data_IF_934169972124
#
_entry.id   IF_934169972124
#
_cell.length_a   1.000
_cell.length_b   1.000
_cell.length_c   1.000
_cell.angle_alpha   90.00
_cell.angle_beta   90.00
_cell.angle_gamma   90.00
#
_symmetry.space_group_name_H-M   'P 1'
#
loop_
_entity.id
_entity.type
_entity.pdbx_description
1 polymer ?
#
# COMPACT_ATOMS: atom_id res chain seq x y z
N UNK A 1 69.78 -28.19 18.47
CA UNK A 1 69.39 -28.93 19.81
C UNK A 1 68.05 -27.90 20.70
N UNK A 2 66.67 -27.90 20.21
CA UNK A 2 65.81 -26.90 20.35
C UNK A 2 64.22 -27.99 19.70
N UNK A 3 63.74 -28.54 20.81
CA UNK A 3 62.80 -29.21 20.85
C UNK A 3 61.60 -28.24 21.30
N UNK A 4 60.83 -28.14 20.11
CA UNK A 4 58.88 -27.56 20.99
C UNK A 4 58.30 -28.00 20.20
N UNK A 5 57.38 -28.57 21.07
CA UNK A 5 56.10 -28.94 21.57
C UNK A 5 54.60 -28.62 20.82
N UNK A 6 54.20 -29.82 20.27
CA UNK A 6 52.96 -30.14 19.30
C UNK A 6 52.14 -30.66 20.57
N UNK A 7 51.09 -29.55 20.98
CA UNK A 7 49.84 -29.62 22.41
C UNK A 7 48.64 -29.38 21.48
N UNK A 8 48.25 -30.22 20.30
CA UNK A 8 46.96 -30.10 19.94
C UNK A 8 45.44 -30.11 21.22
N UNK A 9 44.75 -29.66 20.66
CA UNK A 9 43.32 -29.19 21.52
C UNK A 9 42.61 -29.19 20.84
N UNK A 10 41.90 -30.46 21.05
CA UNK A 10 40.34 -30.95 20.55
C UNK A 10 39.52 -29.75 21.31
N UNK A 11 39.39 -29.11 20.64
CA UNK A 11 37.64 -28.33 20.22
C UNK A 11 36.69 -28.87 20.13
N UNK A 12 35.77 -29.68 20.95
CA UNK A 12 34.56 -30.29 20.41
C UNK A 12 33.81 -29.17 20.52
N UNK A 13 32.97 -28.67 19.94
CA UNK A 13 32.22 -27.49 19.58
C UNK A 13 30.64 -28.60 20.06
N UNK A 14 30.29 -27.28 20.86
CA UNK A 14 28.67 -27.94 21.28
C UNK A 14 28.09 -27.77 20.11
N UNK A 15 27.55 -29.18 20.01
CA UNK A 15 26.12 -29.37 19.21
C UNK A 15 24.82 -28.69 19.43
N UNK A 16 24.86 -27.58 18.94
CA UNK A 16 23.91 -26.49 19.63
C UNK A 16 22.56 -27.76 19.11
N UNK A 17 21.56 -27.90 19.54
CA UNK A 17 20.52 -28.90 19.21
C UNK A 17 19.51 -27.64 18.98
N UNK A 18 19.32 -27.41 17.43
CA UNK A 18 18.69 -26.67 16.74
C UNK A 18 17.08 -26.94 17.14
N UNK A 19 16.62 -26.53 18.46
CA UNK A 19 15.18 -27.10 18.43
C UNK A 19 14.62 -26.96 17.66
N UNK A 20 13.38 -27.48 17.41
CA UNK A 20 12.72 -27.55 16.19
C UNK A 20 11.63 -26.80 17.03
N UNK A 21 11.82 -25.64 16.18
CA UNK A 21 10.17 -24.60 16.78
C UNK A 21 9.25 -25.25 16.12
N UNK A 22 8.08 -25.00 17.35
CA UNK A 22 7.00 -25.42 17.18
C UNK A 22 5.74 -24.86 15.85
N UNK A 23 5.52 -25.46 14.88
CA UNK A 23 4.99 -24.90 13.45
C UNK A 23 3.69 -23.78 14.04
N UNK A 24 3.10 -23.68 15.25
CA UNK A 24 2.56 -22.39 15.45
C UNK A 24 3.56 -21.45 15.53
N UNK A 25 5.03 -21.56 16.17
CA UNK A 25 5.93 -20.31 16.46
C UNK A 25 6.40 -19.72 14.99
N UNK A 26 6.51 -20.58 14.13
CA UNK A 26 7.03 -20.76 12.69
C UNK A 26 6.12 -19.61 11.82
N UNK A 27 4.81 -20.10 12.05
CA UNK A 27 3.63 -19.17 10.86
C UNK A 27 3.65 -17.94 11.44
N UNK A 28 3.47 -17.77 13.12
CA UNK A 28 3.48 -16.57 13.52
C UNK A 28 4.68 -15.37 13.01
N UNK A 29 6.16 -15.93 13.11
CA UNK A 29 6.91 -15.47 12.09
C UNK A 29 7.03 -15.15 11.29
N UNK A 30 6.80 -15.93 10.51
CA UNK A 30 6.16 -15.23 8.80
C UNK A 30 5.65 -13.87 8.67
N UNK A 31 4.43 -13.83 9.77
CA UNK A 31 3.64 -13.00 9.37
C UNK A 31 4.20 -11.61 10.19
N UNK A 32 4.58 -11.82 10.93
CA UNK A 32 5.46 -10.76 11.36
C UNK A 32 6.67 -10.10 10.50
N UNK A 33 7.41 -10.99 9.86
CA UNK A 33 8.49 -10.53 9.06
C UNK A 33 7.60 -9.60 7.99
N UNK A 34 6.79 -10.90 7.26
CA UNK A 34 6.04 -9.90 6.20
C UNK A 34 5.39 -8.89 6.22
N UNK A 35 5.25 -8.89 7.56
CA UNK A 35 4.60 -7.04 7.94
C UNK A 35 5.07 -6.34 7.76
N UNK A 36 6.69 -6.27 8.64
CA UNK A 36 7.71 -5.58 8.46
C UNK A 36 8.10 -5.45 6.87
N UNK A 37 8.18 -5.80 5.90
CA UNK A 37 8.63 -6.34 5.01
C UNK A 37 7.46 -5.49 3.93
N UNK A 38 6.06 -5.38 4.33
CA UNK A 38 5.57 -4.87 3.27
C UNK A 38 5.43 -3.04 4.06
N UNK A 39 5.34 -3.30 5.17
CA UNK A 39 5.66 -1.95 5.82
C UNK A 39 6.84 -1.01 5.47
N UNK A 40 7.78 -1.83 5.27
CA UNK A 40 9.04 -0.79 4.56
C UNK A 40 9.03 -0.92 2.86
N UNK A 41 8.46 -1.90 2.20
CA UNK A 41 8.10 -1.49 1.14
C UNK A 41 7.04 -0.44 0.68
N UNK A 42 5.70 -0.29 1.78
CA UNK A 42 4.77 0.49 1.50
C UNK A 42 5.42 2.14 1.77
N UNK A 43 6.70 2.05 2.48
CA UNK A 43 7.36 3.47 2.66
C UNK A 43 7.85 4.11 1.65
N UNK A 44 8.90 3.07 1.63
CA UNK A 44 9.40 3.15 -0.27
C UNK A 44 8.82 3.83 -1.05
N UNK A 45 7.50 3.34 -1.19
CA UNK A 45 6.85 3.34 -2.36
C UNK A 45 6.05 4.66 -1.88
N UNK A 46 5.63 5.18 -1.03
CA UNK A 46 5.08 6.48 -0.50
C UNK A 46 6.20 7.72 -0.50
N UNK A 47 7.40 7.44 -0.37
CA UNK A 47 8.17 8.47 -0.42
C UNK A 47 9.04 8.55 -1.95
N UNK A 48 9.04 7.62 -2.77
CA UNK A 48 8.89 7.86 -4.21
C UNK A 48 7.77 8.68 -4.86
N UNK A 49 6.45 7.57 -4.41
CA UNK A 49 5.20 8.51 -4.56
C UNK A 49 5.61 9.38 -4.36
N UNK A 50 5.28 9.87 -3.29
CA UNK A 50 5.19 11.49 -3.20
C UNK A 50 6.28 12.79 -3.97
N UNK A 51 7.59 12.10 -4.13
CA UNK A 51 7.92 12.31 -4.80
C UNK A 51 7.59 12.93 -6.48
N UNK A 52 7.08 11.80 -7.11
CA UNK A 52 6.04 11.56 -8.44
C UNK A 52 4.83 12.68 -8.40
N UNK A 53 4.42 12.43 -7.49
CA UNK A 53 2.77 13.14 -6.80
C UNK A 53 3.41 14.38 -7.16
N UNK A 54 4.08 15.06 -6.23
CA UNK A 54 4.63 17.12 -5.97
C UNK A 54 5.10 16.95 -7.32
N UNK A 55 5.72 16.54 -8.67
CA UNK A 55 6.06 17.31 -9.41
C UNK A 55 4.99 17.05 -10.47
N UNK A 56 4.22 15.87 -10.40
CA UNK A 56 2.90 16.27 -11.19
C UNK A 56 2.10 17.40 -10.29
N UNK A 57 1.50 17.67 -9.29
CA UNK A 57 1.10 18.77 -9.05
C UNK A 57 1.94 19.88 -9.24
N UNK A 58 2.96 20.08 -9.09
CA UNK A 58 4.09 21.71 -9.43
C UNK A 58 3.52 21.70 -11.61
N UNK A 59 3.45 20.35 -11.79
CA UNK A 59 3.01 20.68 -13.22
C UNK A 59 1.99 21.10 -13.34
N UNK A 60 1.31 20.74 -12.50
CA UNK A 60 -0.79 21.46 -12.91
C UNK A 60 -0.80 22.40 -12.31
N UNK A 61 0.26 23.33 -11.06
CA UNK A 61 0.46 24.54 -10.92
C UNK A 61 0.64 25.51 -11.77
N UNK A 62 1.67 24.66 -12.33
CA UNK A 62 2.07 26.20 -13.29
C UNK A 62 1.03 25.89 -14.85
N UNK A 63 0.36 24.46 -15.52
CA UNK A 63 -0.43 24.31 -16.62
C UNK A 63 -1.61 25.17 -15.86
N UNK A 64 -2.22 24.97 -15.57
CA UNK A 64 -3.49 25.51 -14.96
C UNK A 64 -3.11 27.11 -14.91
N UNK A 65 -2.66 28.34 -14.68
CA UNK A 65 -2.55 29.32 -15.10
C UNK A 65 -2.39 29.68 -16.61
N UNK A 66 -0.98 28.78 -16.69
CA UNK A 66 -1.18 29.44 -18.09
C UNK A 66 -2.13 28.70 -18.97
N UNK A 67 -3.19 28.01 -18.94
CA UNK A 67 -4.53 27.40 -19.37
C UNK A 67 -5.43 28.35 -19.49
N UNK A 68 -5.15 29.54 -17.79
CA UNK A 68 -5.92 30.67 -17.86
C UNK A 68 -5.92 31.51 -19.03
N UNK A 69 -4.68 32.09 -19.38
CA UNK A 69 -4.35 32.80 -20.40
C UNK A 69 -4.33 32.59 -21.24
N UNK A 70 -4.59 31.00 -22.05
CA UNK A 70 -4.61 30.76 -23.54
C UNK A 70 -6.47 30.71 -23.17
N UNK A 71 -7.26 30.28 -22.67
CA UNK A 71 -8.87 29.96 -22.59
C UNK A 71 -9.77 31.30 -22.37
N UNK A 72 -9.00 31.92 -21.66
CA UNK A 72 -9.63 33.51 -20.88
C UNK A 72 -10.48 32.73 -19.21
N UNK A 73 -9.95 31.86 -18.64
CA UNK A 73 -10.73 31.39 -17.33
C UNK A 73 -10.80 32.10 -16.57
N UNK A 74 -12.33 33.00 -16.01
CA UNK A 74 -12.34 33.69 -15.44
C UNK A 74 -11.25 33.30 -13.78
N UNK A 75 -10.94 34.25 -13.31
CA UNK A 75 -9.89 34.30 -12.05
C UNK A 75 -11.10 33.28 -10.94
N UNK A 76 -11.73 33.28 -10.54
CA UNK A 76 -12.86 32.90 -9.07
C UNK A 76 -12.55 31.17 -10.09
N UNK A 77 -12.29 30.84 -11.08
CA UNK A 77 -12.54 29.03 -11.17
C UNK A 77 -10.81 29.08 -10.73
N UNK A 78 -10.15 29.80 -11.82
CA UNK A 78 -8.24 29.11 -11.76
C UNK A 78 -7.85 28.78 -10.51
N UNK A 79 -8.04 30.81 -9.46
CA UNK A 79 -6.90 30.54 -8.46
C UNK A 79 -7.03 29.43 -7.68
N UNK A 80 -8.88 28.63 -6.85
CA UNK A 80 -9.28 28.08 -6.18
C UNK A 80 -8.52 26.42 -6.84
N UNK A 81 -8.21 26.53 -7.93
CA UNK A 81 -7.60 25.02 -8.82
C UNK A 81 -6.42 25.36 -8.75
N UNK A 82 -5.37 26.28 -8.37
CA UNK A 82 -3.85 26.64 -8.62
C UNK A 82 -3.83 26.79 -6.32
N UNK A 83 -4.27 26.86 -5.81
CA UNK A 83 -4.20 27.24 -4.56
C UNK A 83 -4.49 25.52 -3.63
N UNK A 84 -5.58 25.04 -4.57
CA UNK A 84 -6.03 23.32 -3.83
C UNK A 84 -4.30 22.48 -4.88
N UNK A 85 -3.93 22.63 -5.89
CA UNK A 85 -2.93 21.95 -6.46
C UNK A 85 -1.58 22.35 -5.18
N UNK A 86 -1.54 23.90 -5.25
CA UNK A 86 -0.27 24.27 -4.36
C UNK A 86 -0.16 23.54 -2.85
N UNK A 87 -1.55 23.39 -2.19
CA UNK A 87 -2.01 23.27 -0.93
C UNK A 87 -1.87 21.51 -0.92
N UNK A 88 -1.98 20.57 -2.05
CA UNK A 88 -1.93 19.12 -1.80
C UNK A 88 -0.27 18.80 -2.10
N UNK A 89 0.44 20.00 -2.93
CA UNK A 89 1.93 19.73 -3.46
C UNK A 89 2.47 19.70 -2.10
N UNK A 90 2.22 20.75 -0.98
CA UNK A 90 2.49 20.90 0.45
C UNK A 90 2.99 19.80 1.32
N UNK A 91 1.28 18.98 0.93
CA UNK A 91 0.73 18.28 2.29
C UNK A 91 1.58 17.05 1.37
N UNK A 92 1.69 16.80 0.36
CA UNK A 92 2.49 15.75 -0.20
C UNK A 92 4.03 15.97 0.32
N UNK A 93 4.37 17.25 0.14
CA UNK A 93 6.18 17.41 0.91
C UNK A 93 6.26 17.28 2.07
N UNK A 94 5.49 17.77 2.90
CA UNK A 94 4.74 17.24 4.38
C UNK A 94 5.66 15.03 4.10
N UNK A 95 4.42 14.59 3.76
CA UNK A 95 5.45 13.27 3.49
C UNK A 95 5.97 12.44 3.31
N UNK A 96 6.78 13.74 2.38
CA UNK A 96 8.01 13.43 1.57
C UNK A 96 9.01 13.58 3.05
N UNK A 97 8.79 14.87 3.34
CA UNK A 97 9.78 15.07 4.44
C UNK A 97 9.81 13.81 6.15
N UNK A 98 8.96 14.00 6.43
CA UNK A 98 8.28 12.48 7.51
C UNK A 98 8.37 11.43 7.16
N UNK A 99 8.47 10.96 5.84
CA UNK A 99 9.05 9.43 5.00
C UNK A 99 10.44 9.34 4.73
N UNK A 100 10.92 10.87 4.79
CA UNK A 100 12.84 11.13 4.78
C UNK A 100 13.55 10.55 6.28
N UNK A 101 12.69 11.35 7.02
CA UNK A 101 13.57 10.91 8.27
C UNK A 101 12.80 8.86 8.75
N UNK A 102 13.35 7.95 9.11
CA UNK A 102 13.75 6.95 8.94
C UNK A 102 12.63 6.29 10.53
N UNK A 103 12.81 7.27 11.39
CA UNK A 103 12.55 7.14 13.07
C UNK A 103 11.01 7.46 13.18
N UNK A 104 9.80 7.55 12.10
CA UNK A 104 8.94 8.06 12.43
C UNK A 104 7.75 6.69 12.23
N UNK A 105 7.24 6.64 13.67
CA UNK A 105 6.27 5.12 14.01
C UNK A 105 5.45 4.96 12.89
N UNK A 106 4.90 3.79 12.80
CA UNK A 106 3.60 3.30 12.09
C UNK A 106 2.74 3.36 12.04
N UNK A 107 2.12 3.71 13.61
CA UNK A 107 1.16 4.53 13.98
C UNK A 107 0.57 5.82 13.34
N UNK A 108 1.44 6.22 13.67
CA UNK A 108 1.81 7.59 12.90
C UNK A 108 1.30 7.99 11.28
N UNK A 109 2.12 7.60 10.95
CA UNK A 109 1.85 7.12 9.08
C UNK A 109 0.39 7.47 9.00
N UNK A 110 0.01 5.89 9.84
CA UNK A 110 -1.92 6.21 9.89
C UNK A 110 -2.43 6.82 9.77
N UNK A 111 -2.53 7.81 10.96
CA UNK A 111 -3.19 8.42 11.29
C UNK A 111 -3.06 9.74 10.52
N UNK A 112 -1.91 9.86 10.18
CA UNK A 112 -1.61 10.77 8.72
C UNK A 112 -2.41 10.60 7.36
N UNK A 113 -2.49 9.22 7.11
CA UNK A 113 -3.08 8.90 6.14
C UNK A 113 -4.70 9.00 6.31
N UNK A 114 -5.19 8.58 7.34
CA UNK A 114 -6.82 8.47 7.95
C UNK A 114 -6.91 10.10 7.57
N UNK A 115 -6.35 11.05 8.27
CA UNK A 115 -6.41 12.51 8.26
C UNK A 115 -6.26 13.01 6.58
N UNK A 116 -5.54 12.72 6.36
CA UNK A 116 -5.70 13.09 4.37
C UNK A 116 -6.15 12.77 3.54
N UNK A 117 -7.50 12.21 4.23
CA UNK A 117 -8.60 11.68 3.45
C UNK A 117 -10.05 12.64 3.71
N UNK A 118 -9.42 13.90 5.08
CA UNK A 118 -9.83 15.27 4.66
C UNK A 118 -9.73 16.40 4.48
N UNK A 119 -8.35 15.88 3.78
CA UNK A 119 -7.97 17.61 3.36
C UNK A 119 -8.89 18.39 2.00
N UNK A 120 -9.35 17.48 1.18
CA UNK A 120 -10.15 18.19 0.43
C UNK A 120 -11.70 18.75 0.64
N UNK A 121 -12.15 18.70 1.73
CA UNK A 121 -12.86 18.89 2.76
C UNK A 121 -12.73 20.48 3.50
N UNK A 122 -11.37 19.98 4.10
CA UNK A 122 -10.89 21.14 5.12
C UNK A 122 -10.44 22.01 4.25
N UNK A 123 -9.70 22.29 2.66
CA UNK A 123 -9.62 23.17 1.72
C UNK A 123 -10.83 23.47 1.45
N UNK A 124 -12.28 23.05 1.38
CA UNK A 124 -13.48 23.53 1.19
C UNK A 124 -13.78 24.44 2.16
N UNK A 125 -13.99 24.34 3.53
CA UNK A 125 -14.05 25.72 4.29
C UNK A 125 -13.00 26.71 3.89
N UNK A 126 -11.60 26.58 3.72
CA UNK A 126 -10.60 27.45 3.46
C UNK A 126 -10.99 28.62 2.67
N UNK A 127 -11.32 27.93 1.15
CA UNK A 127 -11.67 28.80 0.03
C UNK A 127 -12.84 29.23 0.40
N UNK A 128 -14.16 28.81 0.93
CA UNK A 128 -15.13 29.51 1.13
C UNK A 128 -15.13 30.65 1.88
N UNK A 129 -14.30 30.97 2.52
CA UNK A 129 -13.73 32.14 3.53
C UNK A 129 -13.16 33.18 2.37
N UNK A 130 -11.99 32.80 1.39
CA UNK A 130 -11.18 33.67 0.14
C UNK A 130 -12.59 33.93 -0.23
N UNK A 131 -13.48 33.19 -0.72
CA UNK A 131 -14.23 33.57 -2.11
C UNK A 131 -15.95 32.78 -1.58
N UNK A 132 -17.05 33.74 -1.29
CA UNK A 132 -18.13 33.53 -1.11
C UNK A 132 -18.53 32.92 -1.85
N UNK A 133 -19.58 31.11 -1.92
CA UNK A 133 -20.28 30.14 -2.54
C UNK A 133 -19.22 29.74 -3.66
N UNK A 134 -17.88 29.32 -3.38
CA UNK A 134 -16.90 28.95 -3.92
C UNK A 134 -16.50 27.24 -3.90
N UNK A 135 -17.10 27.02 -2.10
CA UNK A 135 -17.06 25.74 -1.47
C UNK A 135 -18.56 24.64 -2.47
N UNK A 136 -19.78 25.37 -2.94
CA UNK A 136 -20.56 24.71 -3.80
C UNK A 136 -20.01 24.41 -4.74
N UNK A 137 -19.12 25.24 -5.34
CA UNK A 137 -19.15 24.92 -7.18
C UNK A 137 -18.02 23.90 -6.92
N UNK A 138 -16.50 23.92 -5.90
CA UNK A 138 -16.24 23.02 -6.14
C UNK A 138 -16.35 21.90 -5.48
N UNK A 139 -17.81 21.39 -4.68
CA UNK A 139 -18.52 20.32 -4.42
C UNK A 139 -19.25 19.79 -5.49
N UNK A 140 -19.28 20.09 -6.66
CA UNK A 140 -19.80 20.25 -8.08
C UNK A 140 -18.56 19.31 -8.87
N UNK A 141 -17.89 20.24 -8.88
CA UNK A 141 -16.77 20.08 -9.83
C UNK A 141 -15.55 19.21 -9.74
N UNK A 142 -14.38 19.03 -10.38
CA UNK A 142 -13.65 17.99 -10.86
C UNK A 142 -13.02 17.89 -9.07
N UNK A 143 -13.07 19.05 -8.21
CA UNK A 143 -12.15 18.76 -6.93
C UNK A 143 -12.59 17.92 -5.98
N UNK A 144 -14.13 17.29 -5.91
CA UNK A 144 -14.34 15.77 -5.23
C UNK A 144 -13.63 14.85 -5.52
N UNK A 145 -12.94 14.86 -6.99
CA UNK A 145 -12.17 13.39 -7.38
C UNK A 145 -10.89 13.56 -6.61
N UNK A 146 -10.42 14.62 -6.21
CA UNK A 146 -9.08 14.74 -4.82
C UNK A 146 -9.41 13.32 -3.65
N UNK A 147 -10.64 13.22 -3.40
CA UNK A 147 -10.83 12.01 -2.56
C UNK A 147 -10.13 10.48 -2.74
N UNK A 148 -10.78 11.05 -4.15
CA UNK A 148 -10.38 9.10 -4.85
C UNK A 148 -8.41 8.54 -4.84
N UNK A 149 -7.90 9.85 -4.87
CA UNK A 149 -6.48 9.19 -4.93
C UNK A 149 -5.67 9.58 -3.19
N UNK A 150 -6.36 10.07 -2.60
CA UNK A 150 -6.14 9.79 -0.93
C UNK A 150 -6.89 8.44 -0.43
N UNK A 151 -8.14 8.07 -0.42
CA UNK A 151 -8.65 6.67 -0.53
C UNK A 151 -7.80 5.71 -0.89
N UNK A 152 -7.30 5.97 -2.23
CA UNK A 152 -6.27 4.52 -3.11
C UNK A 152 -4.97 4.31 -2.38
N UNK A 153 -4.87 5.70 -2.13
CA UNK A 153 -3.33 5.28 -0.91
C UNK A 153 -3.75 4.87 0.30
N UNK A 154 -4.68 4.78 0.83
CA UNK A 154 -4.78 3.96 2.13
C UNK A 154 -4.85 2.85 2.01
N UNK A 155 -5.19 2.02 0.86
CA UNK A 155 -5.27 0.75 0.49
C UNK A 155 -3.98 0.20 0.68
N UNK A 156 -3.24 0.46 -0.22
CA UNK A 156 -1.62 0.14 -0.11
C UNK A 156 -1.17 0.06 1.15
N UNK A 157 -2.11 0.33 2.25
CA UNK A 157 -1.32 0.09 3.58
C UNK A 157 -1.35 -1.55 4.12
N UNK A 158 -2.29 -2.34 3.32
CA UNK A 158 -2.68 -3.71 3.57
C UNK A 158 -3.44 -3.88 4.52
N UNK A 159 -4.25 -2.83 5.49
CA UNK A 159 -4.70 -2.44 6.34
C UNK A 159 -5.94 -2.23 6.55
N UNK A 160 -7.05 -2.88 6.57
CA UNK A 160 -8.33 -2.82 6.34
C UNK A 160 -9.26 -1.77 7.12
N UNK A 161 -8.71 -1.73 8.76
CA UNK A 161 -8.90 -0.67 9.53
C UNK A 161 -8.76 0.40 8.41
N UNK A 162 -7.65 0.77 8.65
CA UNK A 162 -7.22 2.08 8.06
C UNK A 162 -8.37 2.89 7.00
N UNK A 163 -8.30 1.77 6.06
CA UNK A 163 -9.24 2.42 4.50
C UNK A 163 -10.36 2.72 4.88
N UNK A 164 -10.68 1.48 5.90
CA UNK A 164 -12.50 2.31 6.64
C UNK A 164 -11.90 3.44 6.89
N UNK A 165 -11.09 3.40 7.76
CA UNK A 165 -11.43 4.93 8.90
C UNK A 165 -11.43 5.51 8.06
N UNK A 166 -10.39 6.12 6.61
CA UNK A 166 -10.03 7.10 5.96
C UNK A 166 -11.55 7.21 5.17
N UNK A 167 -12.25 6.21 4.67
CA UNK A 167 -13.50 6.18 3.67
C UNK A 167 -14.58 6.74 4.77
N UNK A 168 -14.61 6.39 6.35
CA UNK A 168 -15.33 7.19 7.29
C UNK A 168 -15.24 8.48 7.43
N UNK A 169 -13.99 8.91 7.23
CA UNK A 169 -13.10 10.29 7.53
C UNK A 169 -13.53 11.42 6.40
N UNK A 170 -13.47 10.98 5.51
CA UNK A 170 -13.78 11.01 4.03
C UNK A 170 -15.41 11.61 4.03
N UNK A 171 -16.51 10.27 3.60
CA UNK A 171 -17.57 10.58 4.11
C UNK A 171 -18.25 11.62 5.05
N UNK A 172 -17.56 11.60 6.36
CA UNK A 172 -17.92 12.39 7.42
C UNK A 172 -17.97 13.63 7.31
N UNK A 173 -16.68 13.90 6.90
CA UNK A 173 -15.77 15.44 6.56
C UNK A 173 -17.08 15.97 5.21
N UNK A 174 -17.32 15.18 4.44
CA UNK A 174 -17.63 15.71 2.96
C UNK A 174 -19.22 16.36 3.31
N UNK A 175 -19.68 15.29 4.11
CA UNK A 175 -21.26 15.57 4.92
C UNK A 175 -20.85 16.77 5.54
N UNK A 176 -20.54 17.06 6.42
CA UNK A 176 -19.96 18.21 7.71
C UNK A 176 -19.79 19.61 6.64
N UNK A 177 -18.69 19.05 5.35
CA UNK A 177 -18.45 20.83 4.64
C UNK A 177 -19.95 20.64 4.08
N UNK A 178 -20.41 20.16 3.33
CA UNK A 178 -22.21 20.11 2.58
C UNK A 178 -22.96 20.93 3.85
N UNK A 179 -23.76 20.49 5.14
CA UNK A 179 -24.31 20.72 6.09
C UNK A 179 -23.82 22.33 6.49
N UNK A 180 -23.08 22.44 6.89
CA UNK A 180 -22.37 23.45 7.35
C UNK A 180 -21.69 25.05 6.80
N UNK A 181 -21.38 24.54 5.63
CA UNK A 181 -21.11 25.61 4.87
C UNK A 181 -21.82 25.54 3.62
N UNK A 182 -22.03 24.58 2.38
CA UNK A 182 -22.54 24.75 1.22
C UNK A 182 -23.40 24.67 1.06
N UNK A 183 -24.45 24.57 1.96
CA UNK A 183 -26.26 24.30 1.92
C UNK A 183 -26.52 25.22 1.23
N UNK A 184 -26.79 26.78 2.26
CA UNK A 184 -27.37 27.82 1.53
C UNK A 184 -26.57 28.39 0.22
N UNK A 185 -25.45 28.55 -0.05
CA UNK A 185 -25.18 28.72 -1.58
C UNK A 185 -25.76 27.62 -2.60
N UNK A 186 -25.71 26.40 -2.20
CA UNK A 186 -26.64 25.35 -3.13
C UNK A 186 -28.02 26.30 -3.39
N UNK A 187 -28.08 25.98 -2.41
CA UNK A 187 -29.94 26.93 -2.59
C UNK A 187 -30.23 27.93 -3.57
N UNK A 188 -29.39 28.45 -3.73
CA UNK A 188 -29.10 30.13 -4.34
C UNK A 188 -28.88 29.53 -5.58
N UNK A 189 -28.24 28.44 -6.35
CA UNK A 189 -28.22 28.01 -7.63
C UNK A 189 -29.30 27.27 -8.67
N UNK A 190 -30.04 28.34 -9.16
CA UNK A 190 -30.95 28.34 -10.19
C UNK A 190 -30.23 27.45 -11.45
N UNK A 191 -30.69 26.53 -11.85
CA UNK A 191 -30.74 26.49 -13.49
C UNK A 191 -31.95 26.44 -14.47
N UNK A 192 -32.09 26.46 -15.70
CA UNK A 192 -32.91 26.32 -16.70
C UNK A 192 -33.65 25.29 -16.28
N UNK A 193 -33.38 24.12 -15.70
CA UNK A 193 -33.97 22.83 -15.96
C UNK A 193 -34.76 22.70 -14.56
N UNK A 194 -35.84 22.40 -13.88
CA UNK A 194 -35.85 22.06 -12.71
C UNK A 194 -35.38 20.91 -12.04
N UNK A 195 -35.29 19.75 -13.19
CA UNK A 195 -34.33 18.46 -12.80
C UNK A 195 -32.68 18.27 -12.44
N UNK A 196 -32.65 19.57 -13.44
CA UNK A 196 -30.96 19.63 -12.88
C UNK A 196 -30.60 20.41 -11.34
N UNK A 197 -32.02 21.69 -11.39
CA UNK A 197 -32.00 21.89 -10.16
C UNK A 197 -31.73 21.26 -9.11
N UNK A 198 -32.57 20.32 -9.34
CA UNK A 198 -32.58 18.89 -8.06
C UNK A 198 -32.32 18.41 -8.18
N UNK A 199 -31.23 17.83 -9.24
CA UNK A 199 -29.71 17.04 -8.91
C UNK A 199 -28.31 17.62 -8.16
N UNK A 200 -28.89 19.25 -8.42
CA UNK A 200 -27.44 20.21 -8.00
C UNK A 200 -27.90 20.63 -6.66
N UNK A 201 -28.99 20.93 -5.73
CA UNK A 201 -29.59 21.51 -4.82
C UNK A 201 -29.86 20.62 -3.92
N UNK A 202 -30.04 19.75 -4.21
CA UNK A 202 -30.99 18.63 -3.20
C UNK A 202 -29.82 18.00 -2.13
N UNK A 203 -30.72 17.65 -1.19
CA UNK A 203 -29.75 16.99 -0.12
C UNK A 203 -29.52 15.38 -0.59
N UNK A 204 -30.25 14.90 -1.10
CA UNK A 204 -29.94 13.45 -1.45
C UNK A 204 -28.86 13.26 -2.53
N UNK A 205 -28.48 13.53 -3.32
CA UNK A 205 -27.19 13.35 -4.17
C UNK A 205 -26.15 14.07 -3.47
N UNK A 206 -25.82 14.92 -2.26
CA UNK A 206 -24.97 15.02 -1.54
C UNK A 206 -24.78 14.33 -0.38
N UNK A 207 -25.96 13.60 0.05
CA UNK A 207 -25.72 12.26 1.12
C UNK A 207 -25.03 11.18 0.34
N UNK A 208 -25.69 10.64 -0.73
CA UNK A 208 -25.18 9.73 -1.77
C UNK A 208 -23.53 9.60 -2.35
N UNK A 209 -23.16 10.98 -2.78
CA UNK A 209 -21.32 11.11 -2.91
C UNK A 209 -20.88 11.06 -1.44
N UNK A 210 -21.54 11.19 -0.01
CA UNK A 210 -20.71 10.76 0.81
C UNK A 210 -20.84 8.74 1.04
N UNK A 211 -22.29 8.59 1.21
CA UNK A 211 -22.07 7.20 1.13
C UNK A 211 -20.89 6.18 0.00
N UNK A 212 -21.04 6.91 -1.44
CA UNK A 212 -19.87 6.52 -1.97
C UNK A 212 -18.74 6.30 -1.86
N UNK A 213 -18.20 7.85 -1.45
CA UNK A 213 -17.08 7.91 -0.07
C UNK A 213 -16.49 6.57 0.45
N UNK A 214 -17.43 6.45 1.65
CA UNK A 214 -17.72 5.43 2.52
C UNK A 214 -17.23 4.03 1.76
N UNK A 215 -17.62 3.70 0.87
CA UNK A 215 -17.99 2.51 0.26
C UNK A 215 -16.54 2.24 -0.66
N UNK A 216 -16.11 3.61 -1.30
CA UNK A 216 -14.83 3.43 -1.85
C UNK A 216 -13.62 3.38 -0.76
N UNK A 217 -13.75 3.64 0.46
CA UNK A 217 -12.88 3.07 1.52
C UNK A 217 -12.73 1.73 1.68
N UNK A 218 -14.27 1.36 2.10
CA UNK A 218 -14.23 0.07 1.97
C UNK A 218 -13.99 -1.14 1.06
N UNK A 219 -14.36 -0.83 -0.05
CA UNK A 219 -13.38 -1.44 -1.58
C UNK A 219 -12.14 -1.71 -1.47
N UNK A 220 -11.81 0.06 -1.37
CA UNK A 220 -10.32 -0.21 -1.52
C UNK A 220 -9.84 -0.76 -0.24
N UNK A 221 -10.18 -0.90 0.90
CA UNK A 221 -9.69 -1.78 1.98
C UNK A 221 -9.70 -3.33 1.80
N UNK A 222 -10.49 -3.96 0.86
CA UNK A 222 -11.13 -4.67 0.64
C UNK A 222 -10.01 -5.48 0.13
N UNK A 223 -9.69 -4.99 -1.30
CA UNK A 223 -8.42 -5.23 -2.25
C UNK A 223 -7.07 -5.17 -1.67
N UNK A 224 -7.00 -4.40 -0.96
CA UNK A 224 -5.59 -4.41 -0.05
C UNK A 224 -5.34 -5.39 0.92
N UNK A 225 -6.30 -6.06 1.25
CA UNK A 225 -6.82 -7.20 2.47
C UNK A 225 -6.39 -8.48 1.97
N UNK A 226 -6.80 -8.61 0.58
CA UNK A 226 -7.22 -9.97 -0.06
C UNK A 226 -5.86 -9.77 -1.00
N UNK A 227 -5.50 -8.84 -1.22
CA UNK A 227 -3.77 -8.75 -1.63
C UNK A 227 -2.72 -9.29 -1.17
N UNK A 228 -2.99 -9.04 0.40
CA UNK A 228 -2.08 -9.60 1.38
C UNK A 228 -1.99 -10.36 1.65
N UNK A 229 -3.47 -11.04 1.51
CA UNK A 229 -3.58 -12.53 1.55
C UNK A 229 -3.03 -13.53 0.33
N UNK A 230 -3.18 -12.97 -0.71
CA UNK A 230 -2.40 -13.70 -1.84
C UNK A 230 -0.53 -13.57 -1.44
N UNK A 231 -0.86 -12.63 -1.20
CA UNK A 231 0.90 -12.24 -1.00
C UNK A 231 1.58 -13.45 0.03
N UNK A 232 0.55 -13.82 1.10
CA UNK A 232 1.13 -14.40 2.36
C UNK A 232 1.34 -15.88 2.05
N UNK A 233 0.62 -16.76 0.76
CA UNK A 233 -0.13 -17.66 0.45
C UNK A 233 1.08 -18.04 -0.94
N UNK A 234 1.16 -16.94 -1.37
CA UNK A 234 2.53 -17.35 -2.18
C UNK A 234 3.97 -17.28 -1.34
N UNK A 235 3.92 -16.66 -0.51
CA UNK A 235 5.41 -16.87 0.40
C UNK A 235 5.67 -18.43 1.11
N UNK A 236 4.19 -18.65 1.54
CA UNK A 236 4.13 -19.73 2.40
C UNK A 236 4.29 -20.96 1.20
N UNK A 237 3.84 -20.79 0.08
CA UNK A 237 4.18 -21.58 -1.15
C UNK A 237 5.82 -21.92 -1.23
N UNK A 238 6.42 -20.97 -1.66
CA UNK A 238 7.71 -21.04 -2.06
C UNK A 238 8.78 -21.37 -0.60
N UNK A 239 8.28 -21.29 0.14
CA UNK A 239 9.39 -21.91 1.70
C UNK A 239 8.69 -23.47 1.88
N UNK A 240 7.72 -23.68 1.79
CA UNK A 240 7.62 -25.03 1.76
C UNK A 240 8.29 -25.66 0.18
N UNK A 241 8.17 -25.08 -1.07
CA UNK A 241 9.09 -25.85 -2.25
C UNK A 241 10.39 -25.41 -1.86
N UNK A 242 10.98 -24.61 -1.14
CA UNK A 242 12.48 -24.46 -0.65
C UNK A 242 12.58 -25.23 0.41
N UNK A 243 11.94 -26.08 1.19
CA UNK A 243 11.99 -27.25 2.37
C UNK A 243 11.88 -28.36 1.57
N UNK A 244 11.12 -28.66 0.42
CA UNK A 244 11.10 -29.71 -0.47
C UNK A 244 12.29 -30.20 -0.70
N UNK A 245 12.77 -28.48 -1.67
CA UNK A 245 14.31 -28.91 -2.19
C UNK A 245 15.36 -29.41 -1.50
N UNK A 246 15.20 -28.48 -0.36
CA UNK A 246 16.11 -29.17 0.93
C UNK A 246 16.32 -30.51 1.38
N UNK A 247 14.75 -30.86 1.39
CA UNK A 247 14.88 -32.23 2.11
C UNK A 247 15.55 -33.50 0.76
N UNK A 248 14.97 -33.09 -0.18
CA UNK A 248 14.92 -33.96 -1.58
C UNK A 248 16.82 -33.86 -2.02
N UNK A 249 17.25 -32.76 -1.86
CA UNK A 249 18.45 -32.84 -2.13
C UNK A 249 19.59 -33.57 -1.21
N UNK A 250 19.49 -34.33 -0.10
CA UNK A 250 19.79 -34.59 0.59
C UNK A 250 20.12 -35.96 0.62
N UNK A 251 18.93 -36.64 -0.71
CA UNK A 251 19.24 -37.43 -1.04
C UNK A 251 18.98 -37.81 -2.58
N UNK A 252 18.47 -37.07 -3.39
CA UNK A 252 19.01 -37.44 -4.77
C UNK A 252 19.62 -36.13 -5.58
N UNK A 253 20.40 -36.04 -6.84
CA UNK A 253 20.95 -35.21 -7.44
C UNK A 253 20.12 -34.25 -7.78
N UNK A 254 20.08 -32.83 -8.13
CA UNK A 254 19.93 -31.84 -8.14
C UNK A 254 18.93 -32.05 -9.26
N UNK A 255 19.57 -32.85 -10.28
CA UNK A 255 18.76 -32.88 -11.91
C UNK A 255 17.65 -33.95 -11.38
N UNK A 256 17.55 -34.79 -10.66
CA UNK A 256 16.61 -35.65 -10.03
C UNK A 256 15.47 -34.84 -9.16
N UNK A 257 15.94 -34.20 -8.53
CA UNK A 257 15.13 -33.33 -7.97
C UNK A 257 14.15 -32.44 -8.71
N UNK A 258 14.75 -31.56 -9.67
CA UNK A 258 13.89 -30.54 -10.27
C UNK A 258 13.10 -31.30 -11.26
N UNK A 259 13.51 -32.57 -11.76
CA UNK A 259 12.28 -33.57 -12.43
C UNK A 259 11.01 -33.86 -11.52
N UNK A 260 11.57 -34.39 -10.20
CA UNK A 260 10.19 -34.31 -9.19
C UNK A 260 9.57 -33.31 -9.11
N UNK A 261 9.92 -32.02 -8.84
CA UNK A 261 8.97 -30.49 -8.74
C UNK A 261 8.18 -30.86 -9.51
N UNK A 262 8.86 -30.80 -10.78
CA UNK A 262 8.29 -30.30 -11.91
C UNK A 262 6.73 -31.42 -12.35
N UNK A 263 6.57 -32.00 -11.51
CA UNK A 263 5.37 -33.49 -11.78
C UNK A 263 5.19 -33.72 -13.10
N UNK A 264 6.71 -33.92 -13.59
CA UNK A 264 6.98 -34.62 -14.85
C UNK A 264 7.06 -36.29 -14.87
N UNK A 265 7.21 -36.78 -13.69
CA UNK A 265 7.67 -38.23 -13.88
C UNK A 265 6.11 -39.50 -13.44
N UNK A 266 5.60 -39.39 -15.01
CA UNK A 266 5.03 -40.46 -15.14
C UNK A 266 5.76 -41.11 -16.29
N UNK A 267 6.93 -41.08 -16.48
CA UNK A 267 7.81 -42.23 -17.21
C UNK A 267 9.29 -42.15 -17.27
N UNK A 268 9.51 -43.19 -16.98
CA UNK A 268 11.18 -43.19 -16.57
C UNK A 268 12.27 -43.42 -18.15
N UNK A 269 13.44 -42.23 -17.45
CA UNK A 269 14.21 -42.58 -18.64
C UNK A 269 14.79 -43.37 -18.74
N UNK A 270 15.19 -43.40 -20.02
CA UNK A 270 16.63 -44.91 -20.49
C UNK A 270 18.16 -43.50 -20.41
N UNK A 271 19.13 -43.84 -19.62
CA UNK A 271 20.15 -42.95 -19.44
C UNK A 271 21.53 -43.99 -20.05
N UNK A 272 22.50 -43.74 -20.68
CA UNK A 272 23.72 -44.10 -20.40
C UNK A 272 24.40 -44.15 -18.60
N UNK A 273 24.11 -44.68 -18.34
CA UNK A 273 25.23 -44.50 -17.19
C UNK A 273 26.10 -45.29 -16.51
N UNK A 274 27.60 -44.98 -15.83
CA UNK A 274 28.62 -45.93 -15.01
C UNK A 274 27.80 -46.03 -13.81
N UNK A 275 28.04 -47.40 -13.65
CA UNK A 275 27.35 -47.93 -12.06
C UNK A 275 29.19 -48.41 -11.38
N UNK A 276 29.03 -47.82 -10.60
CA UNK A 276 29.68 -48.42 -9.45
C UNK A 276 29.44 -49.45 -8.55
N UNK A 277 29.67 -50.32 -8.21
CA UNK A 277 29.22 -50.81 -6.95
C UNK A 277 30.40 -51.32 -6.25
N UNK A 278 30.40 -50.35 -4.47
CA UNK A 278 31.83 -51.11 -3.91
C UNK A 278 30.85 -51.71 -2.47
N UNK A 279 31.60 -53.09 -2.16
CA UNK A 279 31.10 -53.10 -0.87
C UNK A 279 31.95 -53.35 0.38
N UNK A 280 31.76 -53.00 1.35
CA UNK A 280 32.20 -53.11 2.72
C UNK A 280 31.71 -54.28 3.47
N UNK A 281 32.81 -54.89 3.74
CA UNK A 281 33.06 -56.53 3.80
C UNK A 281 33.31 -56.04 5.40
N UNK A 282 32.35 -56.95 6.25
CA UNK A 282 32.23 -56.79 7.89
C UNK A 282 31.91 -55.56 8.41
N UNK A 283 31.32 -54.73 7.93
CA UNK A 283 30.59 -53.35 8.86
C UNK A 283 29.74 -53.92 9.60
N UNK A 284 28.85 -54.85 9.43
CA UNK A 284 27.68 -55.27 10.74
C UNK A 284 28.16 -55.39 11.50
N UNK A 285 29.48 -56.27 11.60
CA UNK A 285 29.96 -57.19 12.73
C UNK A 285 30.78 -56.27 13.74
N UNK A 286 30.84 -55.40 13.60
CA UNK A 286 31.45 -54.85 14.57
C UNK A 286 30.08 -53.54 16.09
#
# INVERSE_FOLDING_TARGET
MKTTNDSGTSGTTPVTDSGSASPKSRAGQIDLDLNRELERHFRMALHKGSLYAGLFLLLGVILIPLASLTFDLPAFVFIPAVTFAAALMLFVFLIYLITFRSDFSTTGLYIILILSASLPSAYFFIIEQLVPGAAAAFMLGPLIMAYAPMLLITGFTFNFRVSIAAGLVASVSLLLAYVLIARDDFLRISAPHAIITAILVNFAPNIMKSVILFFTGCFVGYIGYYTRQVFTRLLQTEIEREQIKRTFGEFVSDEIREKILERNIRSGERARAVILFADIRGFTGI
#
